data_IF_325207451955
#
_entry.id   IF_325207451955
#
_cell.length_a   1.000
_cell.length_b   1.000
_cell.length_c   1.000
_cell.angle_alpha   90.00
_cell.angle_beta   90.00
_cell.angle_gamma   90.00
#
_symmetry.space_group_name_H-M   'P 1'
#
loop_
_entity.id
_entity.type
_entity.pdbx_description
1 polymer ?
#
# COMPACT_ATOMS: atom_id res chain seq x y z
N UNK A 1 -6.38 19.26 -1.24
CA UNK A 1 -5.65 18.34 -2.47
C UNK A 1 -6.18 16.77 -2.55
N UNK A 2 -6.48 16.73 -3.91
CA UNK A 2 -7.03 15.32 -4.10
C UNK A 2 -6.31 14.42 -4.88
N UNK A 3 -5.68 13.43 -4.46
CA UNK A 3 -4.41 12.57 -5.31
C UNK A 3 -4.63 11.84 -5.87
N UNK A 4 -4.33 11.61 -7.31
CA UNK A 4 -4.74 11.15 -8.21
C UNK A 4 -3.98 9.43 -7.63
N UNK A 5 -4.52 8.56 -7.43
CA UNK A 5 -3.71 7.54 -7.24
C UNK A 5 -3.34 6.77 -8.77
N UNK A 6 -3.89 6.81 -9.56
CA UNK A 6 -3.46 6.19 -10.60
C UNK A 6 -2.33 6.31 -11.46
N UNK A 7 -1.75 7.70 -11.41
CA UNK A 7 -0.23 8.46 -11.69
C UNK A 7 0.59 8.29 -10.02
N UNK A 8 0.13 7.37 -9.43
CA UNK A 8 1.28 7.34 -8.27
C UNK A 8 2.29 5.90 -8.41
N UNK A 9 3.08 6.55 -7.35
CA UNK A 9 4.67 5.40 -8.10
C UNK A 9 4.49 3.79 -7.03
N UNK A 10 4.48 2.88 -7.57
CA UNK A 10 3.12 1.86 -7.09
C UNK A 10 4.49 0.87 -6.94
N UNK A 11 4.90 0.46 -5.58
CA UNK A 11 5.90 -0.37 -5.21
C UNK A 11 5.54 -1.68 -4.43
N UNK A 12 5.22 -2.78 -5.59
CA UNK A 12 5.04 -4.15 -4.91
C UNK A 12 6.17 -4.98 -4.23
N UNK A 13 5.39 -5.63 -3.32
CA UNK A 13 6.16 -6.53 -2.09
C UNK A 13 6.63 -7.23 -2.92
N UNK A 14 8.51 -7.66 -2.91
CA UNK A 14 8.87 -8.97 -2.96
C UNK A 14 8.49 -10.30 -2.04
N UNK A 15 7.74 -10.36 -1.40
CA UNK A 15 6.66 -11.49 -0.80
C UNK A 15 5.91 -11.89 -1.58
N UNK A 16 5.34 -10.93 -2.78
CA UNK A 16 4.00 -10.93 -3.40
C UNK A 16 4.41 -12.08 -4.79
N UNK A 17 5.30 -12.93 -4.84
CA UNK A 17 5.86 -13.46 -6.00
C UNK A 17 6.15 -15.11 -5.51
N UNK A 18 5.41 -15.50 -4.41
CA UNK A 18 5.90 -16.71 -3.86
C UNK A 18 4.48 -17.46 -4.26
N UNK A 19 4.48 -19.02 -3.86
CA UNK A 19 3.02 -19.98 -4.23
C UNK A 19 1.66 -19.69 -4.10
N UNK A 20 1.56 -18.87 -2.63
CA UNK A 20 0.37 -18.12 -2.15
C UNK A 20 -0.29 -16.83 -2.35
N UNK A 21 0.14 -16.18 -3.96
CA UNK A 21 -0.75 -14.93 -4.57
C UNK A 21 -1.59 -13.73 -4.02
N UNK A 22 -0.60 -13.35 -2.90
CA UNK A 22 -1.43 -11.97 -2.23
C UNK A 22 -0.41 -11.54 -2.58
N UNK A 23 -0.88 -10.31 -3.63
CA UNK A 23 0.27 -9.60 -4.29
C UNK A 23 -0.23 -7.71 -3.84
N UNK A 24 -0.27 -7.38 -2.95
CA UNK A 24 -0.21 -6.24 -2.95
C UNK A 24 0.78 -5.06 -3.22
N UNK A 25 0.25 -3.98 -3.28
CA UNK A 25 1.56 -2.99 -3.60
C UNK A 25 1.03 -1.63 -3.25
N UNK A 26 1.89 -0.88 -2.88
CA UNK A 26 2.21 0.61 -1.68
C UNK A 26 2.53 1.77 -1.89
N UNK A 27 1.99 2.44 -2.35
CA UNK A 27 2.53 4.44 -2.49
C UNK A 27 2.87 5.47 -1.58
N UNK A 28 3.30 5.82 -1.69
CA UNK A 28 3.46 7.32 -0.83
C UNK A 28 3.45 8.52 -1.79
N UNK A 29 2.10 9.75 -1.32
CA UNK A 29 1.51 10.29 -2.29
C UNK A 29 1.28 11.97 -0.99
N UNK A 30 1.35 12.74 -1.65
CA UNK A 30 0.42 13.79 -0.48
C UNK A 30 0.86 13.54 1.24
N UNK A 31 1.58 13.12 1.85
CA UNK A 31 1.48 12.77 2.87
C UNK A 31 0.28 11.55 3.48
N UNK A 32 -0.27 10.77 2.53
CA UNK A 32 -0.52 9.81 2.65
C UNK A 32 -0.16 8.41 1.87
N UNK A 33 -1.03 7.15 2.44
CA UNK A 33 -0.48 5.79 2.44
C UNK A 33 -1.84 5.29 1.24
N UNK A 34 -1.13 4.49 0.30
CA UNK A 34 -2.19 4.14 -0.38
C UNK A 34 -1.82 2.63 -0.99
N UNK A 35 -2.85 1.82 -0.15
CA UNK A 35 -2.57 0.24 -0.40
C UNK A 35 -3.52 -0.13 -1.37
N UNK A 36 -2.97 -1.48 -2.48
CA UNK A 36 -4.13 -1.58 -3.42
C UNK A 36 -3.58 -3.12 -4.10
N UNK A 37 -4.63 -4.01 -4.02
CA UNK A 37 -4.02 -5.16 -4.79
C UNK A 37 -3.77 -5.36 -6.33
N UNK A 38 -2.54 -5.63 -6.42
CA UNK A 38 -1.56 -5.80 -7.62
C UNK A 38 -2.72 -6.55 -8.76
N UNK A 39 -3.72 -7.14 -8.43
CA UNK A 39 -3.84 -7.69 -9.46
C UNK A 39 -4.97 -7.05 -10.09
N UNK A 40 -5.86 -5.98 -9.29
CA UNK A 40 -6.52 -5.35 -9.78
C UNK A 40 -6.21 -3.41 -9.37
N UNK A 41 -5.25 -3.10 -10.42
CA UNK A 41 -4.40 -1.73 -10.30
C UNK A 41 -5.22 -0.97 -10.35
N UNK A 42 -6.89 -0.77 -11.25
CA UNK A 42 -8.04 -0.36 -11.48
C UNK A 42 -9.21 0.13 -10.70
N UNK A 43 -8.98 -1.03 -9.61
CA UNK A 43 -9.87 -0.87 -8.53
C UNK A 43 -9.52 -0.27 -7.83
N UNK A 44 -10.65 0.04 -6.43
CA UNK A 44 -10.29 0.98 -5.35
C UNK A 44 -9.11 0.57 -4.29
N UNK A 45 -8.37 1.54 -4.08
CA UNK A 45 -7.36 1.52 -2.85
C UNK A 45 -7.69 2.14 -1.40
N UNK A 46 -7.31 0.98 -0.47
CA UNK A 46 -7.14 2.13 1.15
C UNK A 46 -5.92 3.01 0.73
N UNK A 47 -6.88 4.00 1.48
CA UNK A 47 -5.92 5.24 1.77
C UNK A 47 -5.86 5.77 3.71
N UNK A 48 -4.68 6.27 3.85
CA UNK A 48 -4.12 6.13 5.06
C UNK A 48 -3.51 7.51 5.39
N UNK A 49 -3.41 8.32 6.76
CA UNK A 49 -2.80 9.22 6.89
C UNK A 49 -1.33 8.45 7.13
N UNK A 50 -0.10 9.40 6.91
CA UNK A 50 1.37 9.02 6.89
C UNK A 50 1.09 8.42 8.70
N UNK A 51 0.83 9.87 9.37
CA UNK A 51 0.80 9.39 10.88
C UNK A 51 0.57 7.87 10.92
N UNK A 52 -0.58 7.31 10.80
CA UNK A 52 -1.21 6.02 11.36
C UNK A 52 -0.78 5.03 10.63
N UNK A 53 0.41 5.16 9.41
CA UNK A 53 1.11 4.33 8.76
C UNK A 53 2.02 4.04 9.38
N UNK A 54 2.84 5.10 9.87
CA UNK A 54 4.00 5.16 10.96
C UNK A 54 3.60 4.66 11.84
N UNK A 55 2.78 4.50 12.99
CA UNK A 55 2.06 4.24 14.09
C UNK A 55 2.29 2.76 13.92
N UNK A 56 1.50 1.99 12.66
CA UNK A 56 1.06 0.99 12.48
C UNK A 56 2.39 0.48 12.26
N UNK A 57 3.24 0.85 11.55
CA UNK A 57 4.59 0.26 11.10
C UNK A 57 5.15 -0.11 12.55
N UNK A 58 5.17 0.91 13.52
CA UNK A 58 6.09 0.88 15.14
C UNK A 58 5.22 -0.26 15.74
N UNK A 59 3.90 -0.44 15.55
CA UNK A 59 3.50 -1.61 16.63
C UNK A 59 4.01 -3.05 16.38
N UNK A 60 4.65 -3.01 14.84
CA UNK A 60 5.28 -4.24 14.82
C UNK A 60 4.11 -5.43 15.06
N UNK A 61 3.18 -5.11 15.33
CA UNK A 61 1.91 -6.05 14.89
C UNK A 61 2.47 -7.28 13.88
N UNK A 62 2.27 -6.92 12.67
CA UNK A 62 2.90 -6.96 11.55
C UNK A 62 4.24 -8.44 11.54
N UNK A 63 4.77 -8.04 12.78
CA UNK A 63 5.80 -9.60 13.06
C UNK A 63 5.45 -10.89 13.50
N UNK A 64 4.10 -11.39 13.61
CA UNK A 64 3.58 -12.41 14.03
C UNK A 64 4.12 -13.60 13.51
#
# INVERSE_FOLDING_TARGET
>A
MNIDWSEAEWHKSTYSGGSGGECVEVAFAGGRVGVRDSKDPAGPNLVFAGADWDEFLGSKIWQR
#
